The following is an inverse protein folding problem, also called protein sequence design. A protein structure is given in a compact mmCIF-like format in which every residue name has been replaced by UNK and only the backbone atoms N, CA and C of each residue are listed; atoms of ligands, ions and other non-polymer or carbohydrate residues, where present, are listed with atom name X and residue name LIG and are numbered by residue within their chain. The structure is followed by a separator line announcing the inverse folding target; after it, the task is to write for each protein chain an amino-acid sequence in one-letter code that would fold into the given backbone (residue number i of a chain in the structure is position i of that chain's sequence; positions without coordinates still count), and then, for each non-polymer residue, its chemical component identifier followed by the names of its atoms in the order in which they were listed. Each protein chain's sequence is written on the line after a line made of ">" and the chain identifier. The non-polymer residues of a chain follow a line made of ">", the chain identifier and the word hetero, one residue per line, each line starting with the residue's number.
data_IF_463575602740
#
_entry.id   IF_463575602740
#
_cell.length_a   1.000
_cell.length_b   1.000
_cell.length_c   1.000
_cell.angle_alpha   90.00
_cell.angle_beta   90.00
_cell.angle_gamma   90.00
#
_symmetry.space_group_name_H-M   'P 1'
#
loop_
_entity.id
_entity.type
_entity.pdbx_description
1 polymer ?
#
# COMPACT_ATOMS: atom_id res chain seq x y z
N UNK A 1 4.01 -16.41 15.53
CA UNK A 1 3.42 -15.22 15.29
C UNK A 1 3.72 -14.41 16.23
N UNK A 2 3.92 -13.16 15.85
CA UNK A 2 3.61 -11.80 16.88
C UNK A 2 2.94 -11.16 16.69
N UNK A 3 1.84 -11.52 17.89
CA UNK A 3 0.68 -10.62 18.05
C UNK A 3 0.47 -8.95 17.83
N UNK A 4 1.77 -8.56 18.71
CA UNK A 4 2.11 -6.96 18.94
C UNK A 4 2.37 -6.89 17.61
N UNK A 5 3.11 -7.67 16.33
CA UNK A 5 3.83 -6.39 15.27
C UNK A 5 2.76 -6.62 13.88
N UNK A 6 2.96 -5.55 13.55
CA UNK A 6 1.65 -5.03 12.46
C UNK A 6 3.02 -4.86 11.02
N UNK A 7 2.54 -5.52 9.87
CA UNK A 7 2.95 -4.46 8.88
C UNK A 7 1.78 -3.60 7.80
N UNK A 8 2.37 -2.76 7.82
CA UNK A 8 1.71 -2.07 7.18
C UNK A 8 2.31 -1.22 6.01
N UNK A 9 1.51 -1.44 4.87
CA UNK A 9 2.24 -1.94 4.04
C UNK A 9 1.16 -0.36 3.00
N UNK A 10 1.61 0.73 2.17
CA UNK A 10 1.14 1.69 1.72
C UNK A 10 1.68 1.70 0.20
N UNK A 11 0.46 1.49 -0.73
CA UNK A 11 0.22 1.80 -1.98
C UNK A 11 -0.10 3.18 -2.73
N UNK A 12 0.78 3.94 -2.55
CA UNK A 12 0.48 5.18 -2.92
C UNK A 12 0.39 5.30 -4.86
N UNK A 13 -0.47 5.60 -5.17
CA UNK A 13 -0.66 5.89 -6.87
C UNK A 13 0.18 7.47 -6.70
N UNK A 14 0.68 7.49 -7.80
CA UNK A 14 1.50 9.11 -8.30
C UNK A 14 1.32 9.12 -9.83
N UNK A 15 0.40 8.31 -10.56
CA UNK A 15 0.40 8.50 -12.05
C UNK A 15 -0.48 10.05 -12.24
N UNK A 16 -0.55 10.63 -13.62
CA UNK A 16 -0.72 11.75 -13.42
C UNK A 16 -2.05 12.04 -13.61
N UNK A 17 -2.98 11.12 -13.32
CA UNK A 17 -4.44 11.33 -12.56
C UNK A 17 -4.30 11.67 -11.50
N UNK A 18 -3.54 11.53 -10.87
CA UNK A 18 -3.69 12.14 -9.21
C UNK A 18 -3.34 13.36 -9.33
N UNK A 19 -2.88 14.13 -10.13
CA UNK A 19 -3.04 15.95 -10.47
C UNK A 19 -3.79 16.18 -9.34
N UNK A 20 -3.35 17.39 -8.97
CA UNK A 20 -4.40 18.26 -7.90
C UNK A 20 -4.53 17.15 -6.53
N UNK A 21 -4.27 15.89 -5.87
CA UNK A 21 -4.19 15.19 -5.27
C UNK A 21 -3.18 15.16 -4.44
N UNK A 22 -1.84 15.85 -4.50
CA UNK A 22 -1.18 15.62 -3.71
C UNK A 22 -0.74 15.65 -2.64
N UNK A 23 -1.32 16.73 -2.30
CA UNK A 23 -1.60 17.57 -0.78
C UNK A 23 -2.47 16.64 -0.16
N UNK A 24 -3.59 15.93 -0.40
CA UNK A 24 -4.42 14.97 0.31
C UNK A 24 -3.84 13.52 0.11
N UNK A 25 -2.99 13.02 -0.62
CA UNK A 25 -2.36 12.07 -0.70
C UNK A 25 -0.85 12.16 0.49
N UNK A 26 -0.38 13.18 0.74
CA UNK A 26 0.83 13.21 1.27
C UNK A 26 -0.06 13.60 2.83
N UNK A 27 -1.13 14.39 2.99
CA UNK A 27 -1.22 14.91 4.37
C UNK A 27 -2.13 13.19 4.64
N UNK A 28 -2.54 12.60 4.42
CA UNK A 28 -3.45 11.25 4.39
C UNK A 28 -2.57 10.50 5.08
N UNK A 29 -1.46 10.12 3.75
CA UNK A 29 -0.28 9.11 4.63
C UNK A 29 0.42 9.89 5.90
N UNK A 30 0.72 10.73 6.28
CA UNK A 30 1.42 11.27 7.22
C UNK A 30 0.94 11.45 8.54
N UNK A 31 -0.87 11.84 8.14
CA UNK A 31 -1.29 11.49 9.44
C UNK A 31 -1.33 10.29 9.85
N UNK A 32 -1.62 9.11 9.37
CA UNK A 32 -1.86 7.76 9.21
C UNK A 32 -0.67 7.46 10.11
N UNK A 33 0.16 7.95 9.91
CA UNK A 33 2.01 7.08 10.59
C UNK A 33 1.93 8.48 11.69
N UNK A 34 1.24 9.48 11.86
CA UNK A 34 1.42 9.94 13.25
C UNK A 34 0.86 9.44 13.91
N UNK A 35 -0.58 9.04 13.80
CA UNK A 35 -1.92 7.95 14.11
C UNK A 35 -1.15 6.72 14.73
N UNK A 36 -0.46 6.37 13.94
CA UNK A 36 0.25 4.88 14.93
C UNK A 36 1.42 5.27 15.62
N UNK A 37 1.95 5.90 15.17
CA UNK A 37 3.04 6.34 16.42
C UNK A 37 2.75 6.78 17.70
N UNK A 38 1.52 7.22 17.82
CA UNK A 38 1.22 7.96 19.08
C UNK A 38 0.40 6.46 20.04
N UNK A 39 -0.34 5.75 18.77
CA UNK A 39 -0.73 4.42 19.63
C UNK A 39 0.53 3.39 20.41
N UNK A 40 1.56 3.65 19.70
CA UNK A 40 3.29 2.85 20.60
C UNK A 40 2.85 1.78 19.88
N UNK A 41 2.11 1.10 18.84
CA UNK A 41 2.57 -0.73 18.69
C UNK A 41 3.20 -0.40 17.88
N UNK A 42 4.00 -1.91 18.01
CA UNK A 42 5.39 -1.96 16.72
C UNK A 42 4.85 -2.32 15.36
N UNK A 43 4.64 -1.53 14.49
CA UNK A 43 4.46 -1.74 13.24
C UNK A 43 6.32 -1.58 12.53
N UNK A 44 6.34 -2.13 11.54
CA UNK A 44 6.77 -2.30 10.16
C UNK A 44 6.14 -1.41 8.90
N UNK A 45 6.77 -0.46 8.66
CA UNK A 45 6.07 0.30 7.26
C UNK A 45 6.70 0.04 6.22
N UNK A 46 6.14 -0.23 5.02
CA UNK A 46 6.56 -0.15 3.74
C UNK A 46 5.82 0.31 2.83
N UNK A 47 6.11 1.46 2.10
CA UNK A 47 5.44 2.65 1.13
C UNK A 47 6.14 2.35 -0.35
N UNK A 48 4.93 2.00 -1.12
CA UNK A 48 5.07 1.88 -2.57
C UNK A 48 4.45 3.17 -3.31
N UNK A 49 5.03 3.72 -4.11
CA UNK A 49 5.03 4.80 -4.85
C UNK A 49 4.99 3.88 -6.49
N UNK A 50 3.83 4.34 -7.23
CA UNK A 50 3.78 3.72 -8.38
C UNK A 50 2.87 4.65 -9.33
N UNK A 51 3.32 4.72 -10.55
CA UNK A 51 2.82 4.97 -11.96
C UNK A 51 2.49 3.69 -12.85
N UNK A 52 3.26 3.93 -14.27
CA UNK A 52 4.06 2.61 -14.55
C UNK A 52 4.68 2.24 -14.09
N UNK A 53 5.49 2.32 -13.77
CA UNK A 53 6.79 1.94 -12.47
C UNK A 53 6.20 1.81 -10.80
N UNK A 54 7.42 0.40 -10.57
CA UNK A 54 7.10 0.87 -9.14
C UNK A 54 8.49 0.93 -8.01
N UNK A 55 8.08 1.70 -7.08
CA UNK A 55 9.49 2.71 -6.15
C UNK A 55 9.16 2.14 -4.88
N UNK A 56 9.98 1.75 -4.08
CA UNK A 56 9.79 1.25 -2.46
C UNK A 56 10.77 2.45 -2.36
N UNK A 57 10.31 3.29 -1.56
CA UNK A 57 10.40 4.31 -0.23
C UNK A 57 10.65 3.94 0.89
N UNK A 58 9.89 3.24 1.89
CA UNK A 58 10.52 2.50 2.86
C UNK A 58 10.46 1.01 2.49
N UNK A 59 10.90 0.55 2.79
CA UNK A 59 11.01 -0.97 3.16
C UNK A 59 10.96 -1.67 4.47
N UNK A 60 9.90 -1.98 5.05
CA UNK A 60 9.98 -2.33 6.43
C UNK A 60 10.43 -1.43 7.49
N UNK A 61 10.70 -0.26 7.15
CA UNK A 61 11.08 0.54 8.09
C UNK A 61 10.15 0.54 9.44
N UNK A 62 11.04 0.80 11.14
CA UNK A 62 10.04 0.57 11.92
C UNK A 62 9.55 2.09 12.17
N UNK A 63 7.95 2.17 12.54
CA UNK A 63 7.27 2.97 12.52
C UNK A 63 8.20 4.71 12.93
N UNK A 64 8.92 4.58 13.75
CA UNK A 64 9.40 5.59 14.60
C UNK A 64 10.48 6.08 13.29
N UNK A 65 11.18 5.38 12.67
CA UNK A 65 12.26 5.34 11.82
C UNK A 65 11.45 6.70 10.03
N UNK A 66 9.99 6.46 10.20
CA UNK A 66 9.87 6.81 9.06
C UNK A 66 9.71 8.39 9.19
N UNK A 67 9.79 9.30 8.38
CA UNK A 67 9.75 10.91 8.07
C UNK A 67 8.80 11.51 7.42
N UNK A 68 8.13 12.28 7.30
CA UNK A 68 6.90 12.89 6.84
C UNK A 68 7.34 12.73 5.12
N UNK A 69 6.19 12.68 4.28
CA UNK A 69 6.27 12.74 2.84
C UNK A 69 6.04 13.66 2.45
N UNK A 70 7.52 13.99 1.77
CA UNK A 70 6.81 15.62 1.33
C UNK A 70 6.60 15.47 -0.46
N UNK A 71 6.42 16.71 -1.03
CA UNK A 71 6.48 16.85 -2.32
C UNK A 71 8.08 16.53 -3.30
N UNK A 72 9.05 16.92 -2.30
CA UNK A 72 10.58 15.92 -3.11
C UNK A 72 10.44 14.05 -3.48
N UNK A 73 9.28 13.42 -2.25
CA UNK A 73 9.39 12.33 -2.58
C UNK A 73 7.74 11.78 -3.33
N UNK A 74 7.11 12.33 -3.43
CA UNK A 74 6.14 12.18 -4.13
C UNK A 74 5.51 13.16 -4.94
N UNK A 75 5.65 12.94 -6.32
CA UNK A 75 5.01 13.79 -7.37
C UNK A 75 4.52 13.03 -8.59
N UNK A 76 3.64 13.66 -8.64
CA UNK A 76 2.33 12.92 -9.85
C UNK A 76 3.78 12.70 -11.47
N UNK A 77 3.57 11.52 -12.29
CA UNK A 77 4.41 11.82 -13.44
C UNK A 77 3.55 10.14 -13.81
N UNK A 78 3.25 9.86 -15.37
CA UNK A 78 3.49 8.97 -16.07
C UNK A 78 1.88 7.68 -15.74
N UNK A 79 1.49 6.79 -16.13
CA UNK A 79 0.65 6.13 -16.06
C UNK A 79 0.24 5.34 -15.00
N UNK A 80 -1.15 4.29 -15.09
CA UNK A 80 -1.63 3.92 -13.83
C UNK A 80 -1.72 2.26 -14.12
N UNK A 81 -0.50 1.93 -13.35
CA UNK A 81 -0.31 0.41 -13.30
C UNK A 81 -0.98 -0.19 -11.68
N UNK A 82 -2.03 0.05 -11.68
CA UNK A 82 -2.45 -0.45 -9.94
C UNK A 82 -2.64 -1.91 -10.18
N UNK A 83 -2.67 -2.63 -10.86
CA UNK A 83 -2.90 -4.09 -10.38
C UNK A 83 -1.39 -4.38 -10.89
N UNK A 84 -0.84 -3.97 -11.30
CA UNK A 84 0.78 -4.50 -11.40
C UNK A 84 1.51 -3.67 -9.63
N UNK A 85 1.18 -2.92 -9.35
CA UNK A 85 1.75 -2.11 -7.83
C UNK A 85 0.86 -3.37 -6.95
N UNK A 86 -0.32 -3.59 -6.31
CA UNK A 86 -1.14 -4.15 -5.70
C UNK A 86 -0.32 -5.57 -5.29
N UNK A 87 -0.34 -6.74 -6.83
CA UNK A 87 0.42 -7.70 -7.07
C UNK A 87 1.64 -7.74 -6.85
N UNK A 88 2.85 -6.91 -7.10
CA UNK A 88 3.90 -7.05 -6.71
C UNK A 88 4.40 -6.89 -4.85
N UNK A 89 3.31 -5.96 -4.65
CA UNK A 89 3.46 -6.04 -3.33
C UNK A 89 2.70 -6.90 -2.12
N UNK A 90 1.97 -7.36 -2.74
CA UNK A 90 1.34 -8.70 -2.20
C UNK A 90 2.22 -9.64 -1.69
N UNK A 91 3.24 -10.21 -3.08
CA UNK A 91 3.93 -11.41 -3.30
C UNK A 91 4.98 -10.97 -2.50
N UNK A 92 5.48 -9.81 -2.38
CA UNK A 92 6.68 -8.97 -1.23
C UNK A 92 6.92 -9.32 0.12
N UNK A 93 5.19 -8.81 0.16
CA UNK A 93 4.82 -8.94 1.98
C UNK A 93 4.60 -10.52 2.46
N UNK A 94 4.33 -11.02 1.10
CA UNK A 94 4.05 -12.94 1.26
C UNK A 94 5.28 -13.77 1.17
N UNK A 95 6.13 -13.08 1.08
CA UNK A 95 7.55 -13.84 0.68
C UNK A 95 8.30 -13.14 1.82
N UNK A 96 7.97 -12.17 2.52
CA UNK A 96 8.84 -11.81 3.75
C UNK A 96 8.67 -12.61 4.98
N UNK A 97 6.86 -12.72 5.33
CA UNK A 97 6.25 -13.22 5.91
C UNK A 97 6.53 -14.77 5.86
N UNK A 98 6.88 -15.70 4.82
CA UNK A 98 7.17 -17.23 4.65
C UNK A 98 8.47 -17.42 5.34
N UNK A 99 9.59 -16.25 4.87
CA UNK A 99 10.91 -16.78 5.00
C UNK A 99 11.15 -16.37 6.37
N UNK A 100 10.62 -15.60 7.44
CA UNK A 100 10.77 -15.37 8.45
C UNK A 100 10.57 -16.55 9.58
N UNK A 101 11.33 -16.52 10.47
CA UNK A 101 10.51 -17.94 11.99
C UNK A 101 9.33 -17.36 11.93
N UNK A 102 8.81 -18.42 12.45
CA UNK A 102 7.50 -18.10 13.02
C UNK A 102 7.02 -16.66 14.02
N UNK A 103 7.85 -16.77 15.53
CA UNK A 103 8.02 -15.62 16.09
C UNK A 103 8.57 -14.12 15.60
N UNK A 104 8.84 -14.21 14.37
CA UNK A 104 8.98 -13.21 13.80
C UNK A 104 7.70 -12.61 12.80
N UNK A 105 7.27 -13.32 12.69
CA UNK A 105 6.12 -12.76 11.25
C UNK A 105 5.26 -12.37 12.10
N UNK A 106 4.36 -11.29 11.56
CA UNK A 106 3.66 -10.02 11.81
C UNK A 106 2.12 -10.81 12.16
N UNK A 107 1.49 -10.51 13.46
CA UNK A 107 0.53 -11.05 13.85
C UNK A 107 -0.92 -10.60 13.05
N UNK A 108 -0.51 -9.03 12.40
CA UNK A 108 -1.12 -8.28 11.87
C UNK A 108 -0.69 -8.07 10.75
N UNK A 109 -1.62 -8.13 9.54
CA UNK A 109 -1.29 -7.08 7.61
C UNK A 109 -2.01 -6.46 7.11
N UNK A 110 -1.62 -5.31 7.25
CA UNK A 110 -2.68 -3.90 6.81
C UNK A 110 -2.12 -3.29 5.73
N UNK A 111 -2.87 -3.13 4.57
CA UNK A 111 -2.93 -2.59 2.79
C UNK A 111 -3.19 -1.80 2.72
N UNK A 112 -3.19 -0.45 2.61
CA UNK A 112 -3.30 0.88 2.86
C UNK A 112 -3.41 1.29 0.97
N UNK A 113 -4.08 1.37 0.22
CA UNK A 113 -3.98 1.35 -1.37
C UNK A 113 -4.99 2.92 -1.60
N UNK A 114 -4.14 4.10 -1.87
CA UNK A 114 -4.68 5.29 -2.16
C UNK A 114 -4.52 5.37 -3.85
N UNK A 115 -5.61 5.69 -4.50
CA UNK A 115 -5.93 5.42 -5.81
C UNK A 115 -6.29 6.43 -6.41
N UNK A 116 -6.72 7.15 -7.14
CA UNK A 116 -8.15 7.58 -7.98
C UNK A 116 -9.33 6.63 -8.83
N UNK A 117 -8.48 5.38 -8.77
CA UNK A 117 -9.35 3.93 -9.11
C UNK A 117 -8.91 3.94 -10.47
N UNK A 118 -8.01 4.65 -11.26
CA UNK A 118 -7.89 4.39 -12.65
C UNK A 118 -6.81 3.33 -13.18
N UNK A 119 -7.02 2.13 -13.66
CA UNK A 119 -6.46 1.26 -14.00
C UNK A 119 -5.74 1.23 -15.62
N UNK A 120 -4.71 1.67 -15.86
CA UNK A 120 -4.77 1.25 -17.46
C UNK A 120 -3.36 0.82 -18.15
N UNK A 121 -2.71 0.53 -17.53
CA UNK A 121 -1.18 0.35 -17.95
C UNK A 121 -0.73 -0.95 -17.27
N UNK A 122 -1.30 -1.90 -16.42
CA UNK A 122 -0.93 -3.29 -15.99
C UNK A 122 -0.70 -3.98 -16.76
N UNK A 123 0.59 -5.03 -16.97
CA UNK A 123 0.55 -5.76 -17.87
C UNK A 123 0.93 -7.75 -17.29
N UNK A 124 1.62 -7.40 -16.23
CA UNK A 124 1.55 -8.59 -15.12
C UNK A 124 0.20 -9.05 -14.48
N UNK A 125 -0.46 -8.47 -14.24
CA UNK A 125 -1.51 -8.71 -13.27
C UNK A 125 -2.85 -8.14 -13.96
N UNK A 126 -4.44 -8.99 -13.98
CA UNK A 126 -5.36 -8.92 -14.19
C UNK A 126 -6.42 -8.37 -12.97
N UNK A 127 -7.58 -8.15 -13.48
CA UNK A 127 -8.55 -7.78 -12.34
C UNK A 127 -8.80 -9.02 -11.66
N UNK A 128 -8.78 -10.42 -12.18
CA UNK A 128 -9.15 -11.18 -11.71
C UNK A 128 -8.18 -12.24 -10.74
N UNK A 129 -6.49 -12.00 -11.28
CA UNK A 129 -5.57 -12.00 -10.39
C UNK A 129 -5.39 -11.67 -9.14
N UNK A 130 -5.70 -9.96 -9.26
CA UNK A 130 -5.61 -9.10 -8.07
C UNK A 130 -6.76 -9.76 -7.04
N UNK A 131 -8.03 -9.40 -7.38
CA UNK A 131 -9.13 -10.50 -6.72
C UNK A 131 -9.19 -11.45 -6.08
N UNK A 132 -8.53 -13.02 -6.73
CA UNK A 132 -8.05 -13.69 -6.07
C UNK A 132 -7.17 -13.68 -4.65
N UNK A 133 -5.99 -12.93 -5.05
CA UNK A 133 -5.08 -12.91 -4.28
C UNK A 133 -5.44 -12.02 -3.38
N UNK A 134 -6.04 -11.41 -3.04
CA UNK A 134 -6.53 -10.51 -1.78
C UNK A 134 -7.77 -11.52 -1.66
N UNK A 135 -8.74 -12.41 -1.65
CA UNK A 135 -9.32 -13.35 -1.12
C UNK A 135 -8.72 -14.20 -0.29
N UNK A 136 -7.29 -14.62 -1.08
CA UNK A 136 -6.74 -15.73 -0.23
C UNK A 136 -5.88 -15.20 0.82
N UNK A 137 -5.84 -13.93 0.69
CA UNK A 137 -4.86 -13.16 1.76
C UNK A 137 -5.76 -12.65 3.05
N UNK A 138 -7.06 -12.11 2.62
CA UNK A 138 -7.94 -11.94 3.59
C UNK A 138 -8.48 -13.43 4.58
N UNK A 139 -8.40 -14.23 3.98
CA UNK A 139 -8.58 -15.10 4.62
C UNK A 139 -7.65 -16.01 5.46
N UNK A 140 -5.76 -15.47 5.38
CA UNK A 140 -5.00 -15.35 6.23
C UNK A 140 -5.62 -14.34 6.93
N UNK A 141 -6.22 -13.56 6.87
CA UNK A 141 -5.97 -12.38 7.92
C UNK A 141 -5.59 -10.95 7.82
N UNK A 142 -5.00 -11.08 6.19
CA UNK A 142 -4.99 -9.61 5.82
C UNK A 142 -6.05 -8.64 5.71
N UNK A 143 -5.95 -7.50 6.05
CA UNK A 143 -6.58 -6.67 5.53
C UNK A 143 -6.87 -5.22 4.75
N UNK A 144 -7.03 -5.05 3.84
CA UNK A 144 -7.20 -4.33 2.55
C UNK A 144 -7.87 -3.28 2.95
N UNK A 145 -7.26 -1.77 3.09
CA UNK A 145 -7.86 -0.34 3.15
C UNK A 145 -7.60 0.31 1.63
N UNK A 146 -8.99 0.30 0.85
CA UNK A 146 -8.64 1.06 -0.47
C UNK A 146 -9.27 2.85 0.33
N UNK A 147 -8.56 3.61 0.04
CA UNK A 147 -8.75 5.42 0.10
C UNK A 147 -8.88 5.64 -1.25
N UNK A 148 -10.12 6.01 -1.72
CA UNK A 148 -10.27 6.99 -2.64
C UNK A 148 -9.63 8.49 -2.89
N UNK A 149 -9.14 8.80 -3.95
CA UNK A 149 -8.36 10.10 -4.20
C UNK A 149 -9.87 11.04 -4.47
N UNK A 150 -10.53 10.45 -5.11
CA UNK A 150 -11.81 10.70 -5.71
C UNK A 150 -12.80 9.71 -5.97
N UNK A 151 -14.10 10.49 -5.86
CA UNK A 151 -15.26 9.46 -5.58
C UNK A 151 -15.95 8.51 -6.48
N UNK A 152 -15.32 8.22 -7.83
CA UNK A 152 -15.10 7.29 -8.53
C UNK A 152 -13.84 6.16 -8.08
N UNK A 153 -12.95 6.05 -7.31
CA UNK A 153 -12.06 5.04 -6.73
C UNK A 153 -12.73 4.17 -5.90
N UNK A 154 -14.12 4.38 -4.83
CA UNK A 154 -14.85 3.41 -4.56
C UNK A 154 -15.11 1.73 -5.50
N UNK A 155 -15.50 2.45 -6.97
CA UNK A 155 -16.43 1.89 -8.18
C UNK A 155 -15.39 0.98 -8.49
N UNK A 156 -13.88 1.43 -8.61
CA UNK A 156 -12.77 0.60 -9.03
C UNK A 156 -12.29 -0.20 -8.09
N UNK A 157 -11.92 0.21 -6.84
CA UNK A 157 -11.90 -0.66 -5.98
C UNK A 157 -12.59 -2.04 -5.87
N UNK A 158 -13.94 -1.54 -6.28
CA UNK A 158 -14.71 -2.80 -5.71
C UNK A 158 -14.51 -3.90 -7.09
N UNK A 159 -14.26 -3.53 -8.26
CA UNK A 159 -14.22 -4.93 -9.54
C UNK A 159 -12.57 -5.41 -8.55
N UNK A 160 -12.17 -5.50 -8.02
CA UNK A 160 -11.17 -5.94 -7.07
C UNK A 160 -11.46 -6.78 -6.12
#
# INVERSE_FOLDING_TARGET
>A
MNAELTELVFILDRSGSMGGLESDTIGGFNGMIERQKKEGEKVNVTTILFDDEVEIIHDRFPIDAVQPLTDKEYYVRGCTALLDAVGQAINKIDNVQKHLPEEHRAGKVLFVITTDGLENSSTEFNYNDIKRMIEAKKECGWEFLFLGANIDAGKEAEKI
#
